data_IF_673941485944
#
_entry.id   IF_673941485944
#
_cell.length_a   1.000
_cell.length_b   1.000
_cell.length_c   1.000
_cell.angle_alpha   90.00
_cell.angle_beta   90.00
_cell.angle_gamma   90.00
#
_symmetry.space_group_name_H-M   'P 1'
#
loop_
_entity.id
_entity.type
_entity.pdbx_description
1 polymer ?
#
# COMPACT_ATOMS: atom_id res chain seq x y z
N UNK A 1 11.49 21.03 -33.95
CA UNK A 1 12.42 20.39 -34.87
C UNK A 1 13.30 19.20 -34.03
N UNK A 2 13.16 17.93 -33.85
CA UNK A 2 14.15 17.00 -33.62
C UNK A 2 15.24 17.01 -33.84
N UNK A 3 16.67 16.78 -33.24
CA UNK A 3 18.18 17.33 -33.47
C UNK A 3 18.46 15.69 -34.50
N UNK A 4 19.21 15.84 -35.52
CA UNK A 4 18.94 14.49 -36.41
C UNK A 4 20.51 13.76 -35.30
N UNK A 5 21.15 12.84 -35.19
CA UNK A 5 22.05 12.05 -34.43
C UNK A 5 22.74 11.60 -35.30
N UNK A 6 24.07 11.65 -35.25
CA UNK A 6 25.69 11.71 -35.96
C UNK A 6 26.17 10.21 -36.04
N UNK A 7 25.56 9.19 -34.72
CA UNK A 7 25.95 7.99 -35.17
C UNK A 7 25.03 7.31 -34.43
N UNK A 8 24.28 5.93 -35.17
CA UNK A 8 24.24 4.27 -34.65
C UNK A 8 22.82 4.54 -34.44
N UNK A 9 21.67 3.53 -35.60
CA UNK A 9 20.17 3.27 -34.73
C UNK A 9 20.31 3.12 -33.46
N UNK A 10 19.67 4.85 -32.50
CA UNK A 10 19.37 4.90 -30.80
C UNK A 10 18.71 3.20 -30.53
N UNK A 11 18.47 3.55 -29.22
CA UNK A 11 17.43 2.58 -28.51
C UNK A 11 15.98 2.30 -29.34
N UNK A 12 15.98 1.57 -29.99
CA UNK A 12 14.26 1.07 -30.47
C UNK A 12 13.11 1.50 -30.01
N UNK A 13 12.05 2.06 -30.48
CA UNK A 13 10.81 2.37 -29.71
C UNK A 13 10.61 1.54 -28.60
N UNK A 14 10.47 1.46 -27.68
CA UNK A 14 9.86 0.45 -26.34
C UNK A 14 8.69 -0.21 -26.90
N UNK A 15 8.21 -1.23 -27.16
CA UNK A 15 7.13 -1.83 -28.05
C UNK A 15 6.36 -2.35 -26.43
N UNK A 16 5.35 -1.82 -25.91
CA UNK A 16 4.57 -1.69 -24.38
C UNK A 16 3.57 -2.99 -24.75
N UNK A 17 4.13 -4.29 -24.85
CA UNK A 17 3.33 -5.15 -25.81
C UNK A 17 2.66 -6.48 -24.69
N UNK A 18 3.62 -6.27 -23.29
CA UNK A 18 3.04 -6.99 -22.59
C UNK A 18 1.31 -7.35 -21.82
N UNK A 19 1.07 -7.81 -21.88
CA UNK A 19 -0.78 -8.17 -21.82
C UNK A 19 -0.65 -8.42 -20.18
N UNK A 20 -0.89 -7.98 -19.07
CA UNK A 20 -1.09 -8.63 -17.95
C UNK A 20 -1.96 -9.63 -17.60
N UNK A 21 -2.19 -10.72 -16.97
CA UNK A 21 -3.38 -11.60 -16.46
C UNK A 21 -2.99 -12.18 -14.94
N UNK A 22 -4.34 -12.43 -14.81
CA UNK A 22 -4.66 -12.22 -13.23
C UNK A 22 -4.38 -13.59 -12.78
N UNK A 23 -4.57 -14.08 -11.73
CA UNK A 23 -4.02 -15.13 -10.99
C UNK A 23 -4.55 -16.61 -11.13
N UNK A 24 -6.42 -15.90 -11.08
CA UNK A 24 -7.37 -17.11 -12.03
C UNK A 24 -6.79 -17.47 -13.36
N UNK A 25 -6.54 -16.89 -14.03
CA UNK A 25 -6.54 -17.55 -15.81
C UNK A 25 -5.05 -18.15 -15.30
N UNK A 26 -3.97 -18.10 -14.30
CA UNK A 26 -2.61 -18.30 -14.30
C UNK A 26 -2.65 -19.97 -13.99
N UNK A 27 -3.97 -19.95 -13.00
CA UNK A 27 -3.98 -21.25 -12.33
C UNK A 27 -4.63 -21.71 -13.48
N UNK A 28 -5.67 -21.70 -13.71
CA UNK A 28 -6.67 -22.35 -14.99
C UNK A 28 -5.72 -22.86 -16.05
N UNK A 29 -4.83 -22.42 -16.69
CA UNK A 29 -3.53 -23.05 -17.60
C UNK A 29 -2.90 -24.22 -16.80
N UNK A 30 -2.32 -24.14 -15.98
CA UNK A 30 -2.23 -25.07 -14.76
C UNK A 30 -2.70 -26.34 -14.48
N UNK A 31 -4.10 -25.77 -14.13
CA UNK A 31 -4.53 -27.04 -13.85
C UNK A 31 -4.70 -28.17 -15.21
N UNK A 32 -5.24 -27.29 -16.35
CA UNK A 32 -5.19 -27.62 -17.42
C UNK A 32 -3.66 -28.58 -17.92
N UNK A 33 -2.89 -28.44 -17.65
CA UNK A 33 -1.03 -28.73 -17.47
C UNK A 33 -0.86 -29.85 -16.69
N UNK A 34 -1.62 -29.98 -15.45
CA UNK A 34 -1.43 -30.83 -14.56
C UNK A 34 -2.39 -32.07 -14.89
N UNK A 35 -3.61 -31.82 -15.49
CA UNK A 35 -4.43 -33.08 -16.14
C UNK A 35 -3.93 -33.77 -17.60
N UNK A 36 -2.38 -32.99 -18.47
CA UNK A 36 -1.61 -33.38 -18.65
C UNK A 36 -1.76 -33.28 -19.75
N UNK A 37 -2.49 -31.92 -19.93
CA UNK A 37 -2.55 -31.33 -21.63
C UNK A 37 -1.23 -30.66 -21.93
N UNK A 38 -0.57 -30.81 -23.50
CA UNK A 38 0.27 -30.22 -23.54
C UNK A 38 0.20 -28.51 -23.53
N UNK A 39 1.40 -27.74 -23.49
CA UNK A 39 1.28 -26.28 -23.75
C UNK A 39 0.43 -25.84 -24.45
N UNK A 40 1.16 -26.50 -25.89
CA UNK A 40 0.40 -25.77 -26.72
C UNK A 40 -1.12 -25.99 -27.41
N UNK A 41 -2.05 -27.27 -26.55
CA UNK A 41 -3.30 -27.42 -27.00
C UNK A 41 -3.70 -26.23 -25.43
N UNK A 42 -3.25 -26.02 -24.21
CA UNK A 42 -3.23 -25.16 -23.40
C UNK A 42 -3.46 -23.64 -24.40
N UNK A 43 -2.73 -23.39 -25.16
CA UNK A 43 -2.76 -21.68 -25.85
C UNK A 43 -3.91 -21.86 -26.71
N UNK A 44 -4.06 -23.05 -27.23
CA UNK A 44 -5.14 -22.71 -28.65
C UNK A 44 -6.32 -22.62 -27.82
N UNK A 45 -6.84 -23.18 -26.93
CA UNK A 45 -8.00 -23.07 -26.01
C UNK A 45 -7.80 -21.84 -25.59
N UNK A 46 -7.20 -21.44 -24.53
CA UNK A 46 -6.68 -19.85 -23.88
C UNK A 46 -6.98 -19.20 -24.63
N UNK A 47 -6.00 -19.06 -25.95
CA UNK A 47 -5.88 -17.52 -27.59
C UNK A 47 -6.04 -18.58 -28.50
N UNK A 48 -7.23 -18.64 -28.90
CA UNK A 48 -7.64 -19.64 -30.31
C UNK A 48 -7.29 -18.07 -30.94
N UNK A 49 -7.15 -17.17 -31.33
CA UNK A 49 -7.13 -15.82 -32.39
C UNK A 49 -5.85 -15.21 -31.92
N UNK A 50 -4.46 -15.88 -32.14
CA UNK A 50 -3.30 -15.31 -31.74
C UNK A 50 -2.38 -15.75 -32.88
N UNK A 51 -1.72 -14.72 -33.76
CA UNK A 51 -0.40 -14.94 -34.37
C UNK A 51 0.66 -15.85 -34.21
N UNK A 52 1.40 -16.47 -34.83
CA UNK A 52 2.82 -17.10 -34.54
C UNK A 52 3.74 -16.50 -33.46
N UNK A 53 4.29 -15.41 -33.84
CA UNK A 53 5.03 -14.73 -32.85
C UNK A 53 4.22 -14.50 -31.54
N UNK A 54 3.17 -14.18 -31.73
CA UNK A 54 2.29 -14.30 -30.29
C UNK A 54 2.13 -15.58 -29.21
N UNK A 55 1.63 -16.33 -30.16
CA UNK A 55 2.17 -18.02 -29.62
C UNK A 55 3.82 -18.36 -29.37
N UNK A 56 4.23 -17.84 -29.47
CA UNK A 56 5.96 -18.16 -29.25
C UNK A 56 6.07 -17.49 -27.77
N UNK A 57 5.16 -16.05 -27.50
CA UNK A 57 5.28 -15.80 -26.48
C UNK A 57 4.45 -16.10 -24.81
N UNK A 58 3.04 -16.50 -25.41
CA UNK A 58 2.23 -17.26 -24.72
C UNK A 58 2.89 -18.19 -23.96
N UNK A 59 3.85 -19.09 -25.02
CA UNK A 59 4.49 -20.77 -24.60
C UNK A 59 5.46 -20.26 -23.79
N UNK A 60 6.59 -19.71 -23.97
CA UNK A 60 7.46 -18.55 -22.92
C UNK A 60 6.92 -18.53 -21.74
N UNK A 61 5.35 -17.72 -21.62
CA UNK A 61 4.71 -16.74 -20.47
C UNK A 61 4.31 -18.33 -19.84
N UNK A 62 3.86 -19.32 -20.25
CA UNK A 62 3.24 -20.34 -19.87
C UNK A 62 3.83 -21.86 -19.18
N UNK A 63 5.34 -21.84 -20.11
CA UNK A 63 6.70 -22.39 -18.93
C UNK A 63 6.87 -21.82 -18.16
N UNK A 64 7.18 -20.26 -18.26
CA UNK A 64 7.21 -19.45 -16.85
C UNK A 64 6.24 -19.80 -15.75
N UNK A 65 4.61 -19.46 -15.89
CA UNK A 65 4.12 -20.13 -14.95
C UNK A 65 4.24 -21.28 -14.62
N UNK A 66 4.22 -22.26 -15.00
CA UNK A 66 4.96 -23.62 -14.71
C UNK A 66 5.90 -23.92 -14.06
N UNK A 67 7.03 -23.15 -14.27
CA UNK A 67 8.05 -23.06 -13.19
C UNK A 67 7.81 -22.48 -11.45
N UNK A 68 6.77 -21.17 -11.80
CA UNK A 68 5.96 -20.60 -10.65
C UNK A 68 4.50 -20.89 -10.07
N UNK A 69 4.74 -22.35 -10.42
CA UNK A 69 3.45 -22.87 -9.90
C UNK A 69 2.93 -22.71 -8.63
N UNK A 70 3.59 -23.49 -7.62
CA UNK A 70 3.51 -23.33 -6.15
C UNK A 70 3.80 -22.32 -5.68
N UNK A 71 3.87 -20.68 -6.38
CA UNK A 71 3.61 -19.54 -5.64
C UNK A 71 2.23 -19.18 -6.30
N UNK A 72 2.18 -19.55 -7.57
CA UNK A 72 0.60 -19.21 -8.10
C UNK A 72 -0.53 -19.58 -7.51
N UNK A 73 0.08 -20.70 -6.62
CA UNK A 73 -1.48 -21.63 -6.09
C UNK A 73 -1.24 -20.61 -4.94
N UNK A 74 -0.38 -20.49 -4.13
CA UNK A 74 -0.61 -19.22 -2.94
C UNK A 74 -0.76 -18.34 -3.07
N UNK A 75 -0.46 -17.48 -3.89
CA UNK A 75 -1.17 -15.87 -4.26
C UNK A 75 -2.76 -16.49 -4.90
N UNK A 76 -3.11 -17.64 -4.87
CA UNK A 76 -4.60 -17.73 -5.42
C UNK A 76 -5.27 -18.03 -3.88
N UNK A 77 -4.38 -18.71 -3.18
CA UNK A 77 -5.14 -19.38 -1.40
C UNK A 77 -4.92 -18.64 -0.66
N UNK A 78 -4.19 -17.59 -0.51
CA UNK A 78 -4.50 -16.27 -0.18
C UNK A 78 -5.52 -15.28 -0.16
N UNK A 79 -6.53 -15.51 -1.00
CA UNK A 79 -7.58 -14.25 -1.52
C UNK A 79 -7.24 -13.48 -2.61
N UNK A 80 -5.81 -13.79 -3.24
CA UNK A 80 -5.65 -12.50 -4.00
C UNK A 80 -5.46 -12.85 -5.99
N UNK A 81 -6.88 -13.72 -5.78
CA UNK A 81 -6.48 -14.52 -7.36
C UNK A 81 -6.66 -13.25 -8.26
N UNK A 82 -7.41 -11.78 -8.02
CA UNK A 82 -7.62 -10.61 -8.81
C UNK A 82 -6.71 -10.59 -9.28
N UNK A 83 -5.56 -10.04 -8.95
CA UNK A 83 -4.40 -9.47 -9.19
C UNK A 83 -3.59 -9.93 -10.86
N UNK A 84 -3.20 -8.88 -11.30
CA UNK A 84 -2.30 -9.21 -12.21
C UNK A 84 -0.90 -9.46 -12.54
N UNK A 85 -0.57 -8.59 -11.43
CA UNK A 85 0.89 -8.76 -11.16
C UNK A 85 1.37 -8.55 -9.60
N UNK A 86 1.64 -9.73 -8.71
CA UNK A 86 1.89 -9.79 -7.09
C UNK A 86 3.21 -8.47 -7.06
N UNK A 87 2.86 -7.92 -5.89
CA UNK A 87 4.49 -7.02 -5.58
C UNK A 87 4.45 -7.87 -3.75
N UNK A 88 5.30 -8.27 -3.43
CA UNK A 88 5.41 -8.79 -2.04
C UNK A 88 5.42 -7.47 -1.69
N UNK A 89 4.15 -7.48 -0.53
CA UNK A 89 4.66 -6.25 1.07
C UNK A 89 6.40 -6.34 1.37
N UNK A 90 6.63 -5.42 0.70
CA UNK A 90 7.87 -4.62 1.33
C UNK A 90 8.88 -5.42 0.34
N UNK A 91 8.53 -5.61 -1.28
CA UNK A 91 9.26 -5.69 -2.88
C UNK A 91 9.48 -4.02 -3.23
N UNK A 92 9.26 -2.83 -2.33
CA UNK A 92 9.75 -1.49 -2.56
C UNK A 92 10.26 -1.16 -1.39
N UNK A 93 10.50 -1.40 -0.05
CA UNK A 93 10.15 -1.19 1.08
C UNK A 93 12.52 -2.02 1.47
N UNK A 94 13.31 -1.23 1.20
CA UNK A 94 14.55 -1.37 1.72
C UNK A 94 14.63 -1.69 2.90
N UNK A 95 13.62 -0.67 3.53
CA UNK A 95 13.53 -0.95 5.04
C UNK A 95 12.69 -1.60 5.20
N UNK A 96 12.33 -2.96 6.54
CA UNK A 96 11.54 -3.58 7.51
C UNK A 96 10.37 -2.61 7.78
N UNK A 97 9.33 -3.77 7.51
CA UNK A 97 8.20 -2.93 8.62
C UNK A 97 8.13 -2.33 9.70
N UNK A 98 9.00 -2.44 10.54
CA UNK A 98 9.22 -1.94 11.73
C UNK A 98 9.69 -1.11 11.62
N UNK A 99 10.41 -0.51 10.41
CA UNK A 99 12.14 0.44 10.27
C UNK A 99 10.52 1.14 9.76
N UNK A 100 10.07 0.84 9.09
CA UNK A 100 9.11 1.99 8.17
C UNK A 100 8.00 2.52 9.32
N UNK A 101 7.60 1.46 10.42
CA UNK A 101 6.48 2.37 11.70
C UNK A 101 7.42 2.80 12.50
N UNK A 102 8.38 3.28 12.87
CA UNK A 102 9.11 3.83 13.52
C UNK A 102 9.36 5.10 12.70
N UNK A 103 9.45 5.81 11.79
CA UNK A 103 9.46 6.57 10.86
C UNK A 103 8.37 7.18 10.55
N UNK A 104 7.04 6.19 10.60
CA UNK A 104 5.53 6.70 10.63
C UNK A 104 5.32 7.02 11.95
N UNK A 105 5.72 6.79 13.38
CA UNK A 105 5.64 7.27 14.75
C UNK A 105 6.10 8.40 15.11
N UNK A 106 7.57 8.86 14.45
CA UNK A 106 8.05 10.15 14.17
C UNK A 106 7.32 11.27 13.68
N UNK A 107 7.02 10.85 12.68
CA UNK A 107 6.08 11.80 11.55
C UNK A 107 4.80 12.68 12.23
N UNK A 108 4.11 11.28 12.89
CA UNK A 108 3.35 11.83 13.88
C UNK A 108 3.29 12.41 15.22
N UNK A 109 4.45 12.06 15.80
CA UNK A 109 4.87 12.91 16.64
C UNK A 109 4.72 14.20 16.29
N UNK A 110 5.85 14.86 15.07
CA UNK A 110 5.90 15.90 14.91
C UNK A 110 4.78 16.68 14.16
N UNK A 111 3.89 15.97 13.75
CA UNK A 111 2.35 16.73 13.42
C UNK A 111 1.41 17.13 15.19
N UNK A 112 2.00 16.40 15.82
CA UNK A 112 0.63 16.10 17.32
C UNK A 112 1.43 17.61 17.68
N UNK A 113 2.40 17.47 17.48
CA UNK A 113 3.90 19.27 18.34
C UNK A 113 3.15 20.38 17.38
N UNK A 114 2.34 20.17 16.09
CA UNK A 114 2.12 21.41 15.39
C UNK A 114 3.48 21.39 14.62
N UNK A 115 4.61 20.53 14.69
CA UNK A 115 5.96 21.40 13.31
C UNK A 115 5.44 20.80 11.84
N UNK A 116 5.96 21.65 11.14
CA UNK A 116 5.80 22.01 9.65
C UNK A 116 6.53 20.49 9.33
N UNK A 117 6.46 19.59 8.66
CA UNK A 117 7.46 18.35 8.33
C UNK A 117 7.64 18.34 6.95
N UNK A 118 8.40 19.19 6.75
CA UNK A 118 9.31 19.38 5.28
C UNK A 118 9.42 18.11 4.44
N UNK A 119 9.34 18.36 3.01
CA UNK A 119 9.64 17.17 2.35
C UNK A 119 11.01 16.28 2.23
N UNK A 120 12.05 17.22 2.72
CA UNK A 120 12.96 16.45 2.74
C UNK A 120 13.51 15.51 4.25
N UNK A 121 12.40 16.09 5.40
CA UNK A 121 12.25 15.65 6.25
C UNK A 121 12.08 14.26 6.57
N UNK A 122 11.56 13.21 6.08
CA UNK A 122 11.29 12.02 5.95
C UNK A 122 12.03 11.19 5.27
N UNK A 123 13.09 11.93 4.61
CA UNK A 123 14.02 11.50 3.48
C UNK A 123 15.13 10.84 4.82
N UNK A 124 15.67 11.78 5.12
CA UNK A 124 16.69 12.22 6.63
C UNK A 124 16.31 11.31 8.12
N UNK A 125 15.20 11.41 8.09
CA UNK A 125 15.06 10.13 8.97
C UNK A 125 14.29 8.54 8.71
N UNK A 126 14.83 8.75 7.28
CA UNK A 126 14.67 7.00 7.04
C UNK A 126 16.19 6.78 6.86
N UNK A 127 17.09 7.70 6.09
CA UNK A 127 18.40 7.25 6.22
C UNK A 127 19.18 7.33 7.64
N UNK A 128 18.68 7.75 8.89
CA UNK A 128 19.01 7.21 9.89
C UNK A 128 18.14 5.80 10.42
N UNK A 129 17.42 5.72 10.45
CA UNK A 129 16.45 4.15 10.48
C UNK A 129 17.20 3.54 10.01
N UNK A 130 17.85 3.14 8.17
CA UNK A 130 17.97 3.00 7.88
C UNK A 130 19.99 2.26 8.28
N UNK A 131 20.38 3.61 8.61
CA UNK A 131 21.88 3.32 9.32
C UNK A 131 21.87 2.51 10.66
N UNK A 132 20.54 2.06 11.20
CA UNK A 132 20.25 2.01 12.72
C UNK A 132 20.06 -0.17 12.88
N UNK A 133 19.20 -0.37 11.27
CA UNK A 133 19.21 -1.05 10.82
C UNK A 133 20.40 -1.96 10.33
N UNK A 134 21.39 -1.34 10.17
CA UNK A 134 22.47 -1.78 9.20
C UNK A 134 22.49 -1.76 7.60
N UNK A 135 21.79 -0.74 7.10
CA UNK A 135 21.42 -0.44 5.72
C UNK A 135 22.01 0.33 5.39
N UNK A 136 23.23 -0.29 4.09
CA UNK A 136 24.16 1.08 3.82
C UNK A 136 23.48 2.36 2.33
N UNK A 137 23.88 3.23 2.80
CA UNK A 137 22.73 4.04 1.28
C UNK A 137 22.94 3.82 0.17
N UNK A 138 24.06 2.84 -0.32
CA UNK A 138 24.52 1.97 -1.77
C UNK A 138 22.74 1.10 -2.21
N UNK A 139 22.12 0.68 -0.86
CA UNK A 139 21.23 -0.17 -0.61
C UNK A 139 20.22 0.35 -0.26
N UNK A 140 20.12 1.24 0.06
CA UNK A 140 18.91 2.53 0.33
C UNK A 140 19.39 4.01 0.43
N UNK A 141 18.49 4.38 -0.39
CA UNK A 141 18.67 5.84 -1.25
C UNK A 141 17.88 7.00 -0.96
N UNK A 142 16.63 6.21 0.37
CA UNK A 142 15.61 6.83 0.70
C UNK A 142 15.23 7.86 -0.92
N UNK A 143 15.27 7.72 -2.16
CA UNK A 143 14.47 8.25 -3.40
C UNK A 143 13.59 9.04 -3.49
N UNK A 144 13.23 10.11 -3.95
CA UNK A 144 11.84 10.92 -3.73
C UNK A 144 10.75 9.55 -4.64
N UNK A 145 10.88 8.25 -5.29
CA UNK A 145 10.18 7.39 -5.70
C UNK A 145 9.81 6.76 -4.25
N UNK A 146 10.57 6.51 -3.73
CA UNK A 146 10.54 5.92 -1.89
C UNK A 146 9.57 6.89 -1.20
N UNK A 147 10.37 8.09 -0.96
CA UNK A 147 9.78 8.96 -0.31
C UNK A 147 8.11 9.29 -0.91
N UNK A 148 7.77 9.53 -1.93
CA UNK A 148 6.47 9.70 -2.35
C UNK A 148 5.63 8.77 -2.10
N UNK A 149 6.12 7.45 -2.58
CA UNK A 149 4.97 5.77 -2.27
C UNK A 149 4.73 6.37 -0.72
N UNK A 150 6.18 6.52 0.33
CA UNK A 150 5.94 6.07 1.69
C UNK A 150 4.99 7.51 2.20
N UNK A 151 4.73 8.62 1.58
CA UNK A 151 4.46 9.67 2.19
C UNK A 151 2.46 9.27 1.61
N UNK A 152 2.13 8.78 0.52
CA UNK A 152 0.97 8.49 0.04
C UNK A 152 0.46 7.07 0.92
N UNK A 153 1.14 6.62 0.88
CA UNK A 153 1.10 5.30 2.41
C UNK A 153 0.41 5.28 3.42
N UNK A 154 1.27 6.65 4.01
CA UNK A 154 0.29 6.97 5.34
C UNK A 154 -0.45 7.69 5.71
N UNK A 155 -0.78 8.50 4.38
CA UNK A 155 -2.13 9.50 4.86
C UNK A 155 -3.25 8.73 4.35
N UNK A 156 -3.41 7.29 4.01
CA UNK A 156 -4.68 6.18 3.76
C UNK A 156 -4.92 6.00 5.41
N UNK A 157 -4.48 6.24 6.40
CA UNK A 157 -4.62 5.66 7.94
C UNK A 157 -5.12 6.57 8.73
N UNK A 158 -5.74 7.92 8.50
CA UNK A 158 -5.97 9.12 9.73
C UNK A 158 -7.51 9.53 9.46
N UNK A 159 -7.95 8.71 8.87
CA UNK A 159 -9.63 9.27 9.12
C UNK A 159 -10.14 8.63 10.19
N UNK A 160 -11.14 9.06 11.20
CA UNK A 160 -11.69 8.73 12.53
C UNK A 160 -12.25 8.03 12.05
N UNK A 161 -13.66 7.17 10.81
CA UNK A 161 -14.17 6.07 10.26
C UNK A 161 -13.05 4.76 11.09
N UNK A 162 -11.58 5.00 11.13
CA UNK A 162 -10.87 3.80 11.17
C UNK A 162 -10.24 3.16 12.37
N UNK A 163 -10.62 4.05 13.45
CA UNK A 163 -10.31 3.78 14.99
C UNK A 163 -10.99 2.56 15.07
N UNK A 164 -10.55 1.21 15.56
CA UNK A 164 -10.82 0.20 16.07
C UNK A 164 -12.19 0.16 16.89
N UNK A 165 -13.25 -0.37 17.12
CA UNK A 165 -14.20 -0.21 18.40
C UNK A 165 -13.66 -0.39 19.54
N UNK A 166 -12.51 -1.41 19.75
CA UNK A 166 -12.07 -1.21 21.10
C UNK A 166 -11.24 -0.04 21.49
N UNK A 167 -10.20 0.51 20.71
CA UNK A 167 -10.17 1.59 20.73
C UNK A 167 -10.79 3.01 20.98
N UNK A 168 -11.84 3.11 20.89
CA UNK A 168 -12.94 3.90 20.65
C UNK A 168 -13.27 3.54 22.50
N UNK A 169 -13.84 2.45 22.58
CA UNK A 169 -14.26 1.86 23.77
C UNK A 169 -13.40 2.61 24.73
N UNK A 170 -12.09 1.98 24.63
CA UNK A 170 -11.14 3.06 25.58
C UNK A 170 -10.79 4.11 26.12
N UNK A 171 -10.35 4.92 24.35
CA UNK A 171 -10.94 6.47 24.69
C UNK A 171 -11.79 6.91 25.20
N UNK A 172 -12.91 6.21 25.23
CA UNK A 172 -14.61 6.89 25.85
C UNK A 172 -14.09 6.67 27.44
N UNK A 173 -13.74 5.23 27.76
CA UNK A 173 -13.60 5.08 29.28
C UNK A 173 -12.66 6.16 29.96
N UNK A 174 -11.55 6.32 29.60
CA UNK A 174 -10.45 7.52 29.80
C UNK A 174 -11.23 8.50 29.96
N UNK A 175 -11.72 9.04 28.92
CA UNK A 175 -12.46 10.15 29.26
C UNK A 175 -13.40 10.22 30.28
N UNK A 176 -14.19 9.16 30.22
CA UNK A 176 -15.58 9.07 31.28
C UNK A 176 -14.59 9.08 32.62
N UNK A 177 -13.32 8.39 33.13
CA UNK A 177 -12.38 8.66 34.74
C UNK A 177 -12.18 9.75 34.74
N UNK A 178 -11.47 10.65 33.93
CA UNK A 178 -11.21 11.90 33.54
C UNK A 178 -12.16 13.07 33.57
N UNK A 179 -13.08 12.82 33.41
CA UNK A 179 -14.60 13.84 33.59
C UNK A 179 -15.21 13.65 35.10
N UNK A 180 -14.75 12.35 35.55
CA UNK A 180 -15.35 11.92 36.95
C UNK A 180 -14.64 12.91 37.74
N UNK A 181 -13.41 12.44 37.86
CA UNK A 181 -12.02 13.27 38.75
C UNK A 181 -12.24 14.73 38.69
N UNK A 182 -12.58 14.98 37.65
CA UNK A 182 -12.93 16.70 37.45
C UNK A 182 -14.21 16.99 38.36
N UNK A 183 -15.22 16.27 38.42
CA UNK A 183 -16.48 16.36 38.52
C UNK A 183 -16.23 16.68 40.49
N UNK A 184 -15.80 15.09 41.17
CA UNK A 184 -15.12 15.35 42.35
C UNK A 184 -14.12 16.67 43.01
N UNK A 185 -13.53 17.03 41.94
CA UNK A 185 -11.92 17.48 42.17
C UNK A 185 -12.40 18.75 42.57
N UNK A 186 -14.02 19.33 41.85
CA UNK A 186 -14.16 20.76 41.44
C UNK A 186 -15.78 21.00 42.13
N UNK A 187 -16.15 19.56 43.17
CA UNK A 187 -17.44 19.81 43.01
C UNK A 187 -18.34 20.41 42.01
N UNK A 188 -18.26 19.61 40.80
CA UNK A 188 -19.21 20.39 39.77
C UNK A 188 -20.24 19.73 39.90
N UNK A 189 -21.38 20.91 39.68
CA UNK A 189 -22.58 20.24 39.91
C UNK A 189 -23.49 20.25 38.74
N UNK A 190 -22.78 20.68 37.56
CA UNK A 190 -23.62 20.65 36.43
C UNK A 190 -22.94 20.44 35.42
N UNK A 191 -22.83 19.54 34.85
CA UNK A 191 -22.08 19.15 33.04
C UNK A 191 -22.75 19.01 31.91
N UNK A 192 -22.38 20.25 31.34
CA UNK A 192 -23.02 20.56 29.53
C UNK A 192 -22.55 19.96 28.71
N UNK A 193 -23.21 18.74 27.89
CA UNK A 193 -22.61 18.58 26.86
C UNK A 193 -22.23 20.29 25.83
N UNK A 194 -21.16 20.25 24.67
CA UNK A 194 -20.55 21.32 24.04
C UNK A 194 -22.01 21.62 23.13
N UNK A 195 -22.80 20.72 22.98
CA UNK A 195 -23.74 21.29 21.72
C UNK A 195 -24.93 21.70 22.52
N UNK A 196 -25.08 22.13 23.56
CA UNK A 196 -26.34 22.17 24.28
C UNK A 196 -26.77 23.82 24.39
N UNK A 197 -25.40 24.51 24.28
CA UNK A 197 -25.48 26.20 24.28
C UNK A 197 -26.34 26.98 23.59
N UNK A 198 -26.47 26.13 22.46
CA UNK A 198 -27.69 27.08 21.33
C UNK A 198 -28.78 27.12 21.38
N UNK A 199 -29.48 26.53 21.77
CA UNK A 199 -31.04 26.84 22.06
C UNK A 199 -32.18 26.74 23.33
N UNK A 200 -31.70 27.52 24.21
CA UNK A 200 -32.71 27.87 25.40
C UNK A 200 -32.83 29.67 25.16
N UNK A 201 -31.98 30.44 24.61
CA UNK A 201 -31.90 31.87 24.60
C UNK A 201 -33.03 32.51 24.24
N UNK A 202 -34.65 31.52 24.19
CA UNK A 202 -35.18 32.64 23.07
C UNK A 202 -36.85 31.94 23.50
N UNK A 203 -36.99 31.82 24.65
CA UNK A 203 -38.60 31.74 25.71
C UNK A 203 -38.44 32.89 26.54
N UNK A 204 -38.72 33.80 26.45
CA UNK A 204 -39.58 34.80 27.72
C UNK A 204 -39.30 36.19 27.66
N UNK A 205 -40.19 36.57 26.59
CA UNK A 205 -40.59 38.54 27.30
C UNK A 205 -42.50 37.63 26.82
N UNK A 206 -43.04 37.91 28.30
CA UNK A 206 -44.65 38.57 27.99
C UNK A 206 -44.78 39.65 28.26
#
# INVERSE_FOLDING_TARGET
MTRPRTTGNGRGQRTYTRIPVDYTHKLKALDKLAKGAEVGAVIDELYPSISKAERNKKQKQISKWKKQAGFIKKVYDDGKEHLQNFRRSGDATILSADAERDIVLWLNTMRKEGCSVSEKMPELKALEVAADNGISLDVFSASYSWRHRFLRSIRARTRQGQTTPTDAEAARVKFLEEVRHAICQHNITKVFNADQTGTQRRRSAK
#
